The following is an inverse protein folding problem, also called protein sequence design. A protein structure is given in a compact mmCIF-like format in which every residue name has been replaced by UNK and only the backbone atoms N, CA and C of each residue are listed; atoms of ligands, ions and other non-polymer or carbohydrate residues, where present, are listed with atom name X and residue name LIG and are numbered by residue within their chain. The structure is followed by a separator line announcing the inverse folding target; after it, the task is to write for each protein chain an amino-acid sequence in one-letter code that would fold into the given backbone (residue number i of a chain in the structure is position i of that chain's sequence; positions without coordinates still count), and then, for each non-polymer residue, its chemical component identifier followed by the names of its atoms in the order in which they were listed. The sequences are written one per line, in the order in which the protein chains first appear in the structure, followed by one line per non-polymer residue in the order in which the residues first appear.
data_IF_708481136404
#
_entry.id   IF_708481136404
#
_cell.length_a   1.000
_cell.length_b   1.000
_cell.length_c   1.000
_cell.angle_alpha   90.00
_cell.angle_beta   90.00
_cell.angle_gamma   90.00
#
_symmetry.space_group_name_H-M   'P 1'
#
loop_
_entity.id
_entity.type
_entity.pdbx_description
1 polymer ?
#
# COMPACT_ATOMS: atom_id res chain seq x y z
N UNK A 1 17.96 26.76 18.19
CA UNK A 1 17.82 25.84 17.68
C UNK A 1 16.99 25.54 16.54
N UNK A 2 17.40 25.32 15.28
CA UNK A 2 16.92 24.96 14.08
C UNK A 2 16.23 23.20 14.40
N UNK A 3 14.77 22.82 14.09
CA UNK A 3 15.20 21.77 14.34
C UNK A 3 15.75 20.93 12.85
N UNK A 4 16.56 19.81 13.66
CA UNK A 4 17.06 18.75 13.03
C UNK A 4 16.18 17.72 12.66
N UNK A 5 15.53 18.34 11.21
CA UNK A 5 14.71 16.87 10.71
C UNK A 5 15.32 15.93 10.49
N UNK A 6 15.06 14.97 11.02
CA UNK A 6 15.85 13.61 10.45
C UNK A 6 15.78 13.04 9.16
N UNK A 7 17.33 12.96 8.68
CA UNK A 7 17.28 12.29 7.23
C UNK A 7 16.63 11.21 7.21
N UNK A 8 15.57 11.29 6.04
CA UNK A 8 14.37 10.41 5.65
C UNK A 8 15.33 9.34 4.59
N UNK A 9 16.13 8.20 4.49
CA UNK A 9 16.23 7.61 3.42
C UNK A 9 15.38 6.43 2.85
N UNK A 10 15.29 6.15 1.56
CA UNK A 10 14.34 5.18 0.71
C UNK A 10 15.19 3.82 0.01
N UNK A 11 14.49 2.95 0.16
CA UNK A 11 15.28 1.63 -0.24
C UNK A 11 13.81 0.74 -0.57
N UNK A 12 14.21 -0.52 -1.10
CA UNK A 12 13.54 -1.55 -1.17
C UNK A 12 13.12 -2.35 -0.11
N UNK A 13 12.21 -3.18 -0.05
CA UNK A 13 12.29 -4.06 1.23
C UNK A 13 13.12 -5.11 1.07
N UNK A 14 13.26 -5.36 2.16
CA UNK A 14 13.87 -7.04 2.38
C UNK A 14 13.05 -7.82 3.18
N UNK A 15 13.28 -9.39 3.19
CA UNK A 15 12.89 -10.48 4.19
C UNK A 15 12.43 -9.78 5.44
N UNK A 16 13.54 -8.72 6.11
CA UNK A 16 13.41 -8.44 7.97
C UNK A 16 12.56 -7.38 7.97
N UNK A 17 11.94 -6.88 7.04
CA UNK A 17 11.03 -6.16 6.97
C UNK A 17 9.23 -6.22 7.05
N UNK A 18 9.02 -7.76 6.76
CA UNK A 18 7.98 -8.04 6.49
C UNK A 18 6.91 -8.26 7.72
N UNK A 19 7.88 -8.17 9.26
CA UNK A 19 6.39 -7.99 10.21
C UNK A 19 5.96 -6.06 10.24
N UNK A 20 6.86 -5.24 9.57
CA UNK A 20 6.59 -4.19 9.54
C UNK A 20 5.88 -3.85 8.12
N UNK A 21 5.71 -4.33 7.09
CA UNK A 21 4.64 -4.63 5.44
C UNK A 21 3.31 -5.37 6.54
N UNK A 22 3.53 -6.02 6.90
CA UNK A 22 2.28 -6.89 7.35
C UNK A 22 1.39 -5.79 8.45
N UNK A 23 2.12 -5.06 9.19
CA UNK A 23 1.35 -3.73 9.68
C UNK A 23 0.94 -2.51 8.73
N UNK A 24 1.55 -2.59 8.00
CA UNK A 24 1.26 -1.40 6.82
C UNK A 24 -0.14 -1.72 6.05
N UNK A 25 0.15 -3.14 5.69
CA UNK A 25 -1.26 -3.21 5.02
C UNK A 25 -2.23 -3.36 5.87
N UNK A 26 -2.70 -3.71 6.92
CA UNK A 26 -3.41 -4.00 8.15
C UNK A 26 -3.44 -2.52 8.13
N UNK A 27 -2.94 -1.64 8.51
CA UNK A 27 -3.17 0.17 8.34
C UNK A 27 -3.95 0.46 7.05
N UNK A 28 -3.43 0.07 6.49
CA UNK A 28 -4.21 0.62 4.60
C UNK A 28 -5.10 0.09 4.64
N UNK A 29 -6.22 -1.44 5.28
CA UNK A 29 -7.47 -1.54 5.05
C UNK A 29 -8.00 -1.33 6.55
N UNK A 30 -7.62 -0.42 7.40
CA UNK A 30 -7.65 0.06 8.97
C UNK A 30 -8.43 -0.87 9.63
N UNK A 31 -7.79 -1.78 9.62
CA UNK A 31 -8.08 -2.89 10.55
C UNK A 31 -7.23 -3.18 12.14
N UNK A 32 -5.69 -2.14 12.25
CA UNK A 32 -5.03 -2.08 12.95
C UNK A 32 -4.30 -0.69 12.78
N UNK A 33 -3.94 0.48 13.62
CA UNK A 33 -2.85 1.25 13.55
C UNK A 33 -1.43 0.84 13.84
N UNK A 34 -0.88 1.66 13.05
CA UNK A 34 0.42 1.48 12.83
C UNK A 34 1.83 0.87 13.82
N UNK A 35 0.96 2.30 14.70
CA UNK A 35 1.42 1.93 16.49
C UNK A 35 0.14 1.12 17.45
N UNK A 36 -0.39 0.88 17.32
CA UNK A 36 -1.06 0.23 17.94
C UNK A 36 -0.77 -1.37 18.78
N UNK A 37 -0.58 -1.39 19.73
CA UNK A 37 -0.74 -3.01 20.12
C UNK A 37 -1.69 -3.69 19.24
N UNK A 38 -0.63 -5.07 18.96
CA UNK A 38 -1.31 -5.84 17.88
C UNK A 38 -2.51 -6.80 19.20
N UNK A 39 -3.81 -6.43 18.87
CA UNK A 39 -4.89 -7.50 20.47
C UNK A 39 -4.36 -8.33 19.35
N UNK A 40 -5.17 -9.75 21.00
CA UNK A 40 -4.83 -11.05 20.75
C UNK A 40 -5.36 -11.70 19.42
N UNK A 41 -6.60 -10.84 19.88
CA UNK A 41 -7.84 -11.28 18.24
C UNK A 41 -7.76 -11.23 16.85
N UNK A 42 -6.77 -10.42 17.15
CA UNK A 42 -5.45 -10.17 15.59
C UNK A 42 -4.57 -10.64 15.12
N UNK A 43 -3.69 -11.21 16.47
CA UNK A 43 -2.75 -12.41 16.28
C UNK A 43 -2.77 -12.88 15.09
N UNK A 44 -3.44 -13.89 15.01
CA UNK A 44 -3.34 -15.48 14.20
C UNK A 44 -3.34 -14.43 12.55
N UNK A 45 -4.12 -12.94 11.82
CA UNK A 45 -4.67 -12.53 11.22
C UNK A 45 -3.44 -11.51 10.50
N UNK A 46 -2.74 -11.55 11.92
CA UNK A 46 -1.03 -10.92 11.40
C UNK A 46 -0.34 -12.00 11.11
N UNK A 47 0.01 -12.67 11.83
CA UNK A 47 1.13 -14.06 11.62
C UNK A 47 0.56 -14.85 9.79
N UNK A 48 -0.71 -14.75 9.71
CA UNK A 48 -0.87 -15.43 8.48
C UNK A 48 -0.28 -14.09 7.22
N UNK A 49 -0.94 -12.73 7.51
CA UNK A 49 -0.19 -12.23 6.68
C UNK A 49 1.50 -11.84 6.56
N UNK A 50 2.15 -12.03 7.40
CA UNK A 50 2.98 -12.15 7.68
C UNK A 50 3.96 -13.01 6.72
N UNK A 51 2.82 -14.24 6.75
CA UNK A 51 2.82 -15.42 5.77
C UNK A 51 3.08 -15.24 4.56
N UNK A 52 2.04 -14.44 4.29
CA UNK A 52 1.77 -14.39 2.70
C UNK A 52 2.93 -12.66 2.49
N UNK A 53 3.03 -11.77 3.05
CA UNK A 53 3.98 -11.01 3.14
C UNK A 53 5.44 -11.54 2.87
N UNK A 54 6.20 -13.03 3.00
CA UNK A 54 7.13 -14.23 2.16
C UNK A 54 7.14 -14.86 1.28
N UNK A 55 6.12 -15.07 0.44
CA UNK A 55 5.40 -15.15 -0.67
C UNK A 55 5.63 -14.91 -1.89
N UNK A 56 6.35 -15.03 -2.66
CA UNK A 56 6.33 -14.68 -4.16
C UNK A 56 4.71 -14.63 -4.65
N UNK A 57 4.67 -13.82 -5.89
CA UNK A 57 3.45 -14.14 -6.34
C UNK A 57 2.40 -13.76 -5.66
N UNK A 58 2.25 -13.12 -4.02
CA UNK A 58 1.49 -12.70 -3.44
C UNK A 58 1.24 -10.94 -3.67
N UNK A 59 0.52 -10.04 -3.80
CA UNK A 59 0.02 -8.18 -3.69
C UNK A 59 0.70 -8.20 -2.66
N UNK A 60 1.18 -8.74 -1.59
CA UNK A 60 1.78 -8.14 -0.53
C UNK A 60 3.58 -8.71 -0.19
N UNK A 61 4.04 -9.41 -1.09
CA UNK A 61 4.89 -10.02 -1.11
C UNK A 61 6.14 -8.54 -0.83
N UNK A 62 7.17 -8.72 0.07
CA UNK A 62 7.81 -7.71 0.17
C UNK A 62 8.42 -6.93 -0.90
N UNK A 63 9.26 -7.54 -2.02
CA UNK A 63 9.63 -7.18 -3.32
C UNK A 63 9.05 -6.24 -3.84
N UNK A 64 7.09 -6.11 -3.25
CA UNK A 64 6.70 -5.22 -3.72
C UNK A 64 6.29 -3.96 -3.27
N UNK A 65 7.63 -3.47 -2.54
CA UNK A 65 6.91 -2.52 -1.06
C UNK A 65 8.57 -1.97 -0.70
N UNK A 66 8.09 -0.28 -1.02
CA UNK A 66 8.91 0.73 -0.85
C UNK A 66 9.20 1.26 0.60
N UNK A 67 10.50 1.17 1.19
CA UNK A 67 10.80 1.52 2.59
C UNK A 67 10.95 2.63 2.69
N UNK A 68 10.87 3.93 3.75
CA UNK A 68 11.19 5.37 4.35
C UNK A 68 11.67 4.49 5.36
N UNK A 69 13.57 5.13 5.29
CA UNK A 69 14.20 4.63 6.63
C UNK A 69 14.73 6.12 7.14
N UNK A 70 14.78 5.61 8.78
CA UNK A 70 15.51 7.01 9.48
C UNK A 70 16.50 5.94 10.45
N UNK A 71 17.32 6.49 10.43
CA UNK A 71 18.37 5.71 11.55
C UNK A 71 18.40 4.50 11.57
N UNK A 72 18.29 3.62 10.58
CA UNK A 72 18.05 2.13 10.20
C UNK A 72 17.11 2.07 10.34
N UNK A 73 15.94 2.23 10.97
CA UNK A 73 14.50 2.01 11.39
C UNK A 73 13.58 2.51 9.99
N UNK A 74 13.03 1.29 10.33
CA UNK A 74 11.83 1.45 8.94
C UNK A 74 10.52 2.57 9.64
N UNK A 75 10.20 3.88 9.03
CA UNK A 75 9.02 4.37 9.51
C UNK A 75 7.97 4.84 9.10
N UNK A 76 7.99 4.10 7.40
CA UNK A 76 6.65 4.14 6.92
C UNK A 76 6.97 3.25 5.60
N UNK A 77 6.04 2.73 4.76
CA UNK A 77 6.15 1.99 3.37
C UNK A 77 4.97 2.03 3.14
N UNK A 78 5.20 1.79 1.62
CA UNK A 78 4.22 1.93 0.27
C UNK A 78 4.13 0.58 -0.64
N UNK A 79 3.20 -0.22 -0.48
CA UNK A 79 2.93 -1.39 -1.36
C UNK A 79 2.32 -0.92 -2.59
N UNK A 80 3.79 -1.42 -3.68
CA UNK A 80 3.11 -1.33 -5.28
C UNK A 80 3.70 -1.73 -6.10
N UNK A 81 2.79 -2.17 -7.15
CA UNK A 81 3.18 -3.02 -8.18
C UNK A 81 2.11 -2.96 -9.75
N UNK A 82 3.10 -4.05 -10.43
CA UNK A 82 2.41 -3.48 -11.90
C UNK A 82 0.92 -4.31 -12.03
N UNK A 83 0.00 -3.71 -12.58
CA UNK A 83 -1.29 -3.96 -12.80
C UNK A 83 -1.71 -5.08 -13.29
N UNK A 84 -0.60 -5.72 -14.57
CA UNK A 84 -0.75 -6.23 -15.36
C UNK A 84 -0.49 -8.24 -14.54
N UNK A 85 0.51 -7.74 -12.97
CA UNK A 85 0.46 -8.68 -12.68
C UNK A 85 -0.71 -9.30 -11.49
N UNK A 86 -1.38 -8.36 -11.42
CA UNK A 86 -2.73 -8.25 -9.93
C UNK A 86 -3.47 -9.02 -10.20
N UNK A 87 -4.16 -9.83 -11.60
CA UNK A 87 -5.31 -10.82 -11.57
C UNK A 87 -4.14 -12.38 -10.75
N UNK A 88 -3.27 -12.42 -11.07
CA UNK A 88 -2.23 -13.83 -10.74
C UNK A 88 -1.92 -13.61 -9.23
N UNK A 89 -1.37 -12.62 -8.81
CA UNK A 89 -1.38 -11.98 -7.18
C UNK A 89 -2.61 -11.95 -6.16
N UNK A 90 -3.41 -11.40 -6.87
CA UNK A 90 -4.68 -11.42 -6.27
C UNK A 90 -5.36 -12.88 -6.27
N UNK A 91 -5.53 -13.86 -7.15
CA UNK A 91 -5.81 -15.82 -6.99
C UNK A 91 -5.14 -15.55 -5.73
N UNK A 92 -3.85 -15.80 -6.16
CA UNK A 92 -3.04 -16.73 -4.42
C UNK A 92 -2.99 -15.81 -3.48
N UNK A 93 -3.08 -14.32 -3.87
CA UNK A 93 -3.46 -13.78 -1.85
C UNK A 93 -5.19 -14.19 -1.69
N UNK A 94 -5.35 -14.14 -1.87
CA UNK A 94 -7.11 -14.43 -1.63
C UNK A 94 -7.34 -15.56 -1.28
N UNK A 95 -6.82 -16.60 -2.26
CA UNK A 95 -7.16 -18.11 -2.19
C UNK A 95 -6.31 -18.17 -0.54
N UNK A 96 -5.06 -17.10 -0.34
CA UNK A 96 -3.95 -18.11 1.12
C UNK A 96 -5.51 -17.19 2.37
N UNK A 97 -5.92 -15.87 2.31
CA UNK A 97 -7.44 -15.60 2.97
C UNK A 97 -8.45 -16.27 3.49
N UNK A 98 -9.07 -16.81 2.21
CA UNK A 98 -10.16 -18.02 2.12
C UNK A 98 -9.42 -19.12 2.95
N UNK A 99 -8.27 -19.47 2.82
CA UNK A 99 -8.10 -20.47 3.47
C UNK A 99 -8.00 -20.91 4.80
N UNK A 100 -7.28 -19.35 5.55
CA UNK A 100 -7.33 -19.10 7.15
C UNK A 100 -8.78 -18.60 7.48
N UNK A 101 -9.40 -17.74 7.04
CA UNK A 101 -10.50 -17.44 7.61
C UNK A 101 -11.87 -17.50 7.02
N UNK A 102 -11.73 -18.33 6.03
CA UNK A 102 -12.84 -18.40 5.25
C UNK A 102 -13.44 -17.36 4.75
N UNK A 103 -12.54 -16.33 4.81
CA UNK A 103 -13.18 -15.04 3.55
C UNK A 103 -12.76 -15.76 2.27
N UNK A 104 -14.05 -15.24 1.64
CA UNK A 104 -14.00 -15.52 0.11
C UNK A 104 -14.20 -13.84 -0.61
N UNK A 105 -12.46 -13.43 -0.98
CA UNK A 105 -12.83 -12.06 -1.46
C UNK A 105 -12.69 -12.01 -3.02
N UNK A 106 -12.76 -13.24 -3.68
CA UNK A 106 -12.64 -13.13 -5.11
C UNK A 106 -13.81 -12.68 -5.60
N UNK A 107 -14.94 -12.46 -5.22
CA UNK A 107 -16.32 -11.94 -5.97
C UNK A 107 -15.92 -10.11 -5.76
N UNK A 108 -14.81 -9.27 -5.23
CA UNK A 108 -14.72 -8.12 -5.56
C UNK A 108 -14.08 -7.38 -7.12
N UNK A 109 -14.78 -6.77 -7.42
CA UNK A 109 -14.20 -5.85 -8.84
C UNK A 109 -12.17 -6.07 -8.54
N UNK A 110 -11.66 -5.82 -10.45
CA UNK A 110 -10.81 -5.65 -10.29
C UNK A 110 -9.99 -4.45 -9.79
N UNK A 111 -9.35 -4.06 -9.32
CA UNK A 111 -8.74 -3.01 -8.29
C UNK A 111 -7.93 -1.96 -9.36
N UNK A 112 -7.22 -2.65 -10.29
CA UNK A 112 -6.37 -2.27 -11.27
C UNK A 112 -5.87 -3.45 -12.40
N UNK A 113 -5.36 -3.19 -13.30
CA UNK A 113 -4.94 -4.01 -14.63
C UNK A 113 -3.78 -3.31 -15.43
N UNK A 114 -3.43 -4.18 -16.75
CA UNK A 114 -2.22 -4.03 -17.35
C UNK A 114 -2.11 -2.34 -17.76
N UNK A 115 -1.13 -1.92 -17.65
CA UNK A 115 -0.73 -0.15 -18.04
C UNK A 115 -0.97 0.45 -17.19
N UNK A 116 -1.38 0.00 -15.74
CA UNK A 116 -1.54 0.62 -14.26
C UNK A 116 -0.12 -0.17 -13.67
N UNK A 117 0.30 1.37 -13.09
CA UNK A 117 1.40 1.09 -11.94
C UNK A 117 0.28 1.19 -10.38
N UNK A 118 -0.03 0.49 -9.59
CA UNK A 118 -0.97 0.61 -8.86
C UNK A 118 0.05 0.52 -6.76
N UNK A 119 -0.57 1.65 -6.65
CA UNK A 119 -0.42 1.79 -5.50
C UNK A 119 -1.72 1.30 -4.47
N UNK A 120 -0.57 0.17 -3.74
CA UNK A 120 -2.08 -0.59 -2.92
C UNK A 120 -2.39 0.22 -1.45
N UNK A 121 -1.03 0.03 -0.33
CA UNK A 121 -1.23 0.27 0.79
C UNK A 121 0.08 1.09 1.07
N UNK A 122 -0.15 2.07 1.93
CA UNK A 122 1.03 2.80 2.16
C UNK A 122 0.38 3.70 4.07
N UNK A 123 1.20 3.14 4.56
CA UNK A 123 1.57 3.73 6.58
C UNK A 123 2.51 4.35 6.86
N UNK A 124 2.53 5.44 7.44
CA UNK A 124 3.61 5.99 8.23
C UNK A 124 3.54 5.49 9.68
N UNK A 125 4.18 5.48 10.71
CA UNK A 125 4.51 5.82 11.80
C UNK A 125 3.94 7.11 12.37
N UNK A 126 2.99 6.94 13.31
CA UNK A 126 2.40 8.25 13.90
C UNK A 126 3.77 9.16 14.47
N UNK A 127 4.68 9.32 15.42
CA UNK A 127 5.80 10.61 15.34
C UNK A 127 6.18 11.42 13.87
N UNK A 128 6.81 10.19 12.84
CA UNK A 128 7.18 10.52 11.65
C UNK A 128 6.17 10.94 10.64
N UNK A 129 4.55 11.40 11.01
CA UNK A 129 3.52 11.49 9.67
C UNK A 129 3.54 13.23 10.35
N UNK A 130 3.07 14.04 9.01
CA UNK A 130 3.36 15.55 8.37
C UNK A 130 4.94 15.83 8.21
N UNK A 131 5.95 15.12 8.38
CA UNK A 131 6.81 15.05 7.77
C UNK A 131 7.27 15.26 6.11
N UNK A 132 6.43 15.00 5.20
CA UNK A 132 6.20 14.81 3.88
C UNK A 132 6.40 13.09 3.38
N UNK A 133 6.77 11.76 4.41
CA UNK A 133 7.04 10.78 4.13
C UNK A 133 6.12 10.32 3.21
N UNK A 134 4.96 9.90 3.22
CA UNK A 134 4.16 9.62 2.34
C UNK A 134 4.19 10.34 0.88
N UNK A 135 3.99 11.71 0.87
CA UNK A 135 4.44 12.38 -0.53
C UNK A 135 5.83 11.86 -1.20
N UNK A 136 7.04 11.52 -0.26
CA UNK A 136 8.40 11.03 -0.97
C UNK A 136 7.87 9.44 -1.31
N UNK A 137 7.24 8.40 -0.54
CA UNK A 137 7.71 7.15 -1.30
C UNK A 137 6.67 7.18 -1.81
N UNK A 138 5.50 8.03 -1.88
CA UNK A 138 4.59 8.39 -3.39
C UNK A 138 4.90 8.93 -5.12
N UNK A 139 6.24 9.54 -4.49
CA UNK A 139 6.42 10.55 -5.75
C UNK A 139 8.02 9.53 -6.28
N UNK A 140 8.49 8.66 -5.21
CA UNK A 140 9.71 7.98 -5.41
C UNK A 140 8.74 6.53 -6.63
N UNK A 141 7.85 6.11 -6.45
CA UNK A 141 6.77 5.19 -7.27
C UNK A 141 5.85 5.89 -8.51
N UNK A 142 5.96 6.81 -8.38
CA UNK A 142 5.66 7.61 -9.77
C UNK A 142 6.67 7.82 -10.91
N UNK A 143 7.93 8.17 -10.34
CA UNK A 143 9.11 8.25 -10.79
C UNK A 143 9.38 6.91 -11.10
N UNK A 144 9.17 5.89 -10.40
CA UNK A 144 9.54 4.36 -10.85
C UNK A 144 8.86 3.98 -11.85
N UNK A 145 7.36 4.37 -11.78
CA UNK A 145 6.83 4.01 -12.70
C UNK A 145 6.76 4.81 -14.30
N UNK A 146 7.13 5.97 -14.16
CA UNK A 146 7.63 6.68 -15.55
C UNK A 146 8.72 6.16 -15.84
N UNK A 147 9.76 5.40 -15.26
CA UNK A 147 11.37 5.44 -15.53
C UNK A 147 10.86 3.86 -16.37
N UNK A 148 9.76 2.98 -15.71
CA UNK A 148 9.73 1.82 -16.39
C UNK A 148 8.86 1.29 -17.54
N UNK A 149 8.13 2.73 -18.39
CA UNK A 149 7.52 3.36 -18.95
C UNK A 149 5.76 2.69 -18.85
N UNK A 150 5.51 2.82 -17.49
CA UNK A 150 3.80 2.39 -17.14
C UNK A 150 3.50 4.09 -18.18
N UNK A 151 1.91 3.91 -18.38
CA UNK A 151 1.36 4.93 -18.84
C UNK A 151 0.67 5.55 -17.99
N UNK A 152 -0.07 5.07 -16.81
CA UNK A 152 -0.19 5.51 -15.30
C UNK A 152 0.19 4.88 -14.36
N UNK A 153 -0.10 5.97 -13.01
CA UNK A 153 -0.31 5.59 -11.49
C UNK A 153 -1.66 5.31 -11.09
N UNK A 154 -2.32 4.87 -10.58
CA UNK A 154 -3.68 4.34 -10.08
C UNK A 154 -3.44 3.83 -8.68
N UNK A 155 -4.43 4.45 -7.61
CA UNK A 155 -5.01 4.29 -6.32
C UNK A 155 -6.43 4.14 -6.47
N UNK A 156 -6.78 3.47 -4.70
CA UNK A 156 -8.22 3.27 -4.62
C UNK A 156 -8.08 4.67 -3.18
N UNK A 157 -9.18 5.53 -3.25
CA UNK A 157 -9.56 6.33 -1.89
C UNK A 157 -11.05 5.77 -1.33
N UNK A 158 -10.88 5.97 -0.03
CA UNK A 158 -12.12 6.18 0.77
C UNK A 158 -13.00 7.06 0.16
N UNK A 159 -14.35 6.91 -0.13
CA UNK A 159 -15.43 8.09 -0.56
C UNK A 159 -15.99 8.47 0.34
N UNK A 160 -15.35 8.07 1.66
CA UNK A 160 -15.65 8.61 3.00
C UNK A 160 -14.76 9.77 3.65
N UNK A 161 -13.73 9.48 2.87
CA UNK A 161 -12.12 10.39 2.98
C UNK A 161 -11.96 11.44 2.41
N UNK A 162 -13.06 12.37 2.41
CA UNK A 162 -12.64 14.02 0.99
C UNK A 162 -11.55 14.55 1.61
N UNK A 163 -10.97 14.40 1.85
CA UNK A 163 -9.48 15.18 2.73
C UNK A 163 -8.30 14.30 2.05
N UNK A 164 -8.09 12.79 2.35
CA UNK A 164 -7.73 12.10 1.72
C UNK A 164 -7.75 12.55 0.09
N UNK A 165 -8.40 12.47 -0.71
CA UNK A 165 -8.52 12.32 -2.21
C UNK A 165 -8.23 14.05 -2.24
N UNK A 166 -8.48 14.60 -1.69
CA UNK A 166 -8.03 16.02 -2.26
C UNK A 166 -6.47 15.97 -1.94
N UNK A 167 -5.87 15.47 -0.93
CA UNK A 167 -4.21 15.44 -0.70
C UNK A 167 -3.48 14.36 -2.66
N UNK A 168 -4.21 13.51 -2.78
CA UNK A 168 -3.98 12.66 -3.75
C UNK A 168 -4.13 13.48 -4.83
N UNK A 169 -5.19 14.54 -4.74
CA UNK A 169 -5.42 16.14 -6.36
C UNK A 169 -4.52 16.55 -6.47
N UNK A 170 -4.18 17.25 -5.05
CA UNK A 170 -2.74 18.23 -4.86
C UNK A 170 -1.12 17.37 -5.71
N UNK A 171 -1.42 16.31 -5.22
CA UNK A 171 -0.31 15.10 -5.81
C UNK A 171 -0.43 14.94 -7.12
N UNK A 172 -1.27 15.26 -8.10
CA UNK A 172 -1.34 15.11 -9.82
C UNK A 172 -2.32 14.21 -9.90
N UNK A 173 -3.20 13.20 -8.92
CA UNK A 173 -3.68 12.70 -9.68
C UNK A 173 -5.57 12.94 -9.42
N UNK A 174 -5.96 12.51 -10.39
CA UNK A 174 -7.16 13.18 -11.47
C UNK A 174 -8.40 11.76 -10.41
N UNK A 175 -9.32 11.99 -10.56
CA UNK A 175 -10.67 11.37 -10.38
C UNK A 175 -11.19 10.51 -12.01
N UNK A 176 -11.00 9.30 -11.35
CA UNK A 176 -11.48 8.39 -12.91
C UNK A 176 -12.88 7.38 -12.69
N UNK A 177 -13.46 7.18 -11.82
CA UNK A 177 -14.40 5.84 -11.86
C UNK A 177 -14.57 5.94 -10.23
N UNK A 178 -16.04 5.29 -9.95
CA UNK A 178 -16.30 4.81 -8.53
C UNK A 178 -16.17 3.17 -8.75
N UNK A 179 -15.69 2.71 -7.68
CA UNK A 179 -15.71 0.95 -7.16
C UNK A 179 -16.17 0.49 -6.44
N UNK A 180 -17.20 -0.51 -5.97
CA UNK A 180 -17.53 -0.92 -4.96
C UNK A 180 -16.83 -1.92 -4.82
N UNK A 181 -15.65 -2.31 -3.83
CA UNK A 181 -14.87 -3.13 -3.18
C UNK A 181 -15.08 -3.70 -2.03
N UNK A 182 -14.75 -4.83 -1.10
CA UNK A 182 -14.76 -5.30 0.19
C UNK A 182 -15.93 -4.77 1.23
N UNK A 183 -16.96 -4.77 0.35
CA UNK A 183 -18.50 -3.58 1.24
C UNK A 183 -18.27 -2.23 1.04
N UNK A 184 -17.45 -1.55 0.47
CA UNK A 184 -17.22 0.05 0.90
C UNK A 184 -17.12 0.48 -0.71
N UNK A 185 -17.28 1.47 -0.68
CA UNK A 185 -17.26 2.91 -2.37
C UNK A 185 -15.91 3.37 -2.03
N UNK A 186 -15.07 3.31 -3.26
CA UNK A 186 -13.95 3.91 -3.31
C UNK A 186 -14.07 4.77 -4.98
N UNK A 187 -13.33 5.89 -4.79
CA UNK A 187 -12.86 6.78 -5.77
C UNK A 187 -11.73 5.65 -6.04
N UNK A 188 -11.31 5.69 -7.60
CA UNK A 188 -10.07 5.58 -8.37
C UNK A 188 -9.80 6.56 -8.97
N UNK A 189 -8.30 7.00 -8.53
CA UNK A 189 -7.63 8.01 -8.63
C UNK A 189 -6.59 7.40 -9.95
N UNK A 190 -6.26 8.43 -10.70
CA UNK A 190 -4.98 8.46 -11.69
C UNK A 190 -3.98 9.25 -11.78
N UNK A 191 -3.12 9.17 -12.01
CA UNK A 191 -2.04 10.00 -12.20
C UNK A 191 -1.29 10.06 -14.10
N UNK A 192 -2.06 10.69 -15.07
CA UNK A 192 -1.46 10.22 -16.30
C UNK A 192 0.28 10.67 -16.25
N UNK A 193 1.04 9.70 -16.81
CA UNK A 193 2.56 9.44 -16.60
C UNK A 193 2.71 10.35 -18.71
N UNK A 194 2.20 10.46 -19.16
CA UNK A 194 1.84 10.90 -20.52
C UNK A 194 1.92 12.54 -20.57
#
# INVERSE_FOLDING_TARGET
MQPVFPIVQRRDATSEDVPFIARVVLAGIEMLDMDATLPDNQRDLYEHLVGICRMDDTLYNYRNTRIAEVDGCAVGALVAYDGARYAKMREKTFGLVKQTSGMDLNHNAMETGPGEFYLDSMAILFDYRGAGIGKMLMHDRVDFALSNGFQKVTLLVDKDKPRLQRYYECEGFAFSEEMFVFGAWYNKMVCSLL
#
